data_IF_624953915703
#
_entry.id   IF_624953915703
#
_cell.length_a   1.000
_cell.length_b   1.000
_cell.length_c   1.000
_cell.angle_alpha   90.00
_cell.angle_beta   90.00
_cell.angle_gamma   90.00
#
_symmetry.space_group_name_H-M   'P 1'
#
loop_
_entity.id
_entity.type
_entity.pdbx_description
1 polymer ?
#
# COMPACT_ATOMS: atom_id res chain seq x y z
N UNK A 1 3.89 2.73 30.28
CA UNK A 1 3.58 3.10 28.12
C UNK A 1 2.94 4.33 27.90
N UNK A 2 4.32 4.64 27.39
CA UNK A 2 4.40 6.36 26.92
C UNK A 2 3.30 6.26 25.81
N UNK A 3 2.96 7.74 25.48
CA UNK A 3 2.05 7.77 24.21
C UNK A 3 2.46 7.02 23.00
N UNK A 4 1.88 6.22 22.18
CA UNK A 4 2.04 6.33 20.93
C UNK A 4 2.10 7.46 19.69
N UNK A 5 3.15 7.77 19.62
CA UNK A 5 2.99 8.55 18.31
C UNK A 5 3.10 8.16 17.06
N UNK A 6 2.63 8.93 16.52
CA UNK A 6 2.25 8.33 14.76
C UNK A 6 3.11 9.53 13.85
N UNK A 7 3.95 8.88 12.90
CA UNK A 7 4.04 9.50 12.04
C UNK A 7 3.86 9.36 10.30
N UNK A 8 3.30 10.02 9.76
CA UNK A 8 3.40 10.18 7.92
C UNK A 8 4.70 10.23 7.14
N UNK A 9 4.61 9.02 6.43
CA UNK A 9 5.55 9.09 5.61
C UNK A 9 5.22 9.20 4.14
N UNK A 10 5.41 10.00 3.21
CA UNK A 10 5.33 10.40 2.22
C UNK A 10 5.93 9.76 1.38
N UNK A 11 5.00 8.34 0.48
CA UNK A 11 5.89 7.96 -0.46
C UNK A 11 5.44 7.97 -1.50
N UNK A 12 6.13 8.23 -3.00
CA UNK A 12 6.13 8.18 -4.88
C UNK A 12 6.11 7.01 -5.27
N UNK A 13 5.45 6.84 -5.86
CA UNK A 13 5.28 5.55 -7.21
C UNK A 13 5.65 5.91 -8.47
N UNK A 14 6.60 5.27 -8.77
CA UNK A 14 6.50 5.75 -10.10
C UNK A 14 6.17 5.22 -11.11
N UNK A 15 5.89 5.36 -12.37
CA UNK A 15 5.52 4.13 -13.50
C UNK A 15 4.99 2.66 -13.00
N UNK A 16 4.56 2.11 -13.31
CA UNK A 16 4.56 0.65 -13.57
C UNK A 16 4.70 -0.01 -11.59
N UNK A 17 5.14 -1.57 -11.65
CA UNK A 17 5.22 -2.27 -10.71
C UNK A 17 5.80 -1.58 -9.21
N UNK A 18 6.72 -0.78 -9.90
CA UNK A 18 8.03 -0.29 -9.20
C UNK A 18 8.00 -0.07 -7.53
N UNK A 19 8.59 -0.28 -6.49
CA UNK A 19 8.14 0.15 -5.14
C UNK A 19 8.79 1.86 -4.58
N UNK A 20 7.78 1.83 -4.19
CA UNK A 20 7.05 2.85 -3.95
C UNK A 20 8.54 3.57 -2.82
N UNK A 21 9.20 4.83 -3.19
CA UNK A 21 10.49 5.23 -2.69
C UNK A 21 9.70 6.98 -1.59
N UNK A 22 10.24 6.34 -0.56
CA UNK A 22 10.42 7.25 0.56
C UNK A 22 10.41 8.52 -0.14
N UNK A 23 9.97 9.92 -0.37
CA UNK A 23 10.08 10.94 -0.65
C UNK A 23 10.29 12.16 0.27
N UNK A 24 9.40 12.19 1.58
CA UNK A 24 9.29 12.75 2.41
C UNK A 24 8.63 12.27 3.71
N UNK A 25 9.15 12.73 4.75
CA UNK A 25 8.51 11.88 6.35
C UNK A 25 7.99 13.60 6.79
N UNK A 26 6.96 13.38 6.74
CA UNK A 26 6.02 14.87 7.70
C UNK A 26 6.50 14.45 9.31
N UNK A 27 7.21 15.89 9.63
CA UNK A 27 7.79 16.03 11.27
C UNK A 27 6.87 15.90 11.73
N UNK A 28 5.76 16.65 11.57
CA UNK A 28 4.71 16.38 12.68
C UNK A 28 4.25 15.38 13.10
N UNK A 29 4.40 14.68 14.22
CA UNK A 29 4.29 14.13 15.07
C UNK A 29 2.34 13.89 15.77
N UNK A 30 1.31 12.54 15.35
CA UNK A 30 0.15 12.44 15.93
C UNK A 30 0.16 11.74 16.95
N UNK A 31 -0.76 12.09 17.70
CA UNK A 31 -1.02 11.35 18.79
C UNK A 31 -2.42 10.14 18.62
N UNK A 32 -2.95 9.88 17.46
CA UNK A 32 -3.57 8.67 16.81
C UNK A 32 -3.46 8.28 15.34
N UNK A 33 -3.37 6.89 15.12
CA UNK A 33 -3.32 6.99 13.87
C UNK A 33 -4.73 7.24 13.13
N UNK A 34 -5.61 8.19 13.62
CA UNK A 34 -7.16 8.65 13.20
C UNK A 34 -6.92 9.66 12.88
N UNK A 35 -5.96 10.26 13.80
CA UNK A 35 -5.35 11.92 13.44
C UNK A 35 -4.45 12.11 12.43
N UNK A 36 -3.46 11.24 12.01
CA UNK A 36 -2.95 10.98 11.18
C UNK A 36 -3.31 10.91 9.30
N UNK A 37 -4.35 9.67 9.74
CA UNK A 37 -5.26 9.54 8.34
C UNK A 37 -5.93 10.54 8.29
N UNK A 38 -6.89 11.55 8.90
CA UNK A 38 -7.15 12.83 9.04
C UNK A 38 -6.25 13.96 8.07
N UNK A 39 -5.04 13.57 8.19
CA UNK A 39 -4.51 14.47 8.23
C UNK A 39 -4.01 14.54 6.82
N UNK A 40 -3.73 12.99 6.15
CA UNK A 40 -3.57 12.78 4.88
C UNK A 40 -3.60 13.81 3.58
N UNK A 41 -4.70 13.53 3.69
CA UNK A 41 -5.23 14.40 2.15
C UNK A 41 -5.10 15.94 2.09
N UNK A 42 -4.72 16.73 3.38
CA UNK A 42 -4.16 17.86 3.56
C UNK A 42 -2.36 17.81 3.40
N UNK A 43 -2.14 16.74 3.51
CA UNK A 43 -0.44 17.15 3.39
C UNK A 43 0.06 16.13 2.32
N UNK A 44 -1.02 15.34 1.46
CA UNK A 44 -0.92 15.06 0.16
C UNK A 44 -0.83 16.21 -0.77
N UNK A 45 -2.13 17.07 -0.28
CA UNK A 45 -2.36 18.35 -1.60
C UNK A 45 -0.85 19.13 -1.31
N UNK A 46 -0.23 19.30 -0.03
CA UNK A 46 1.13 20.07 0.03
C UNK A 46 2.13 19.57 -0.58
N UNK A 47 1.87 18.55 -0.79
CA UNK A 47 3.17 17.35 -1.19
C UNK A 47 3.66 17.56 -2.98
N UNK A 48 4.60 18.33 -2.60
CA UNK A 48 5.07 18.50 -4.64
C UNK A 48 5.95 17.74 -5.38
N UNK A 49 5.63 16.67 -4.97
CA UNK A 49 6.69 15.84 -5.66
C UNK A 49 6.50 15.58 -7.38
N UNK A 50 7.73 14.78 -8.08
CA UNK A 50 7.40 14.34 -9.46
C UNK A 50 7.46 13.53 -9.62
N UNK A 51 6.27 12.76 -9.00
CA UNK A 51 5.61 11.02 -8.80
C UNK A 51 3.89 11.15 -9.39
N UNK A 52 4.47 10.51 -10.06
CA UNK A 52 3.14 9.84 -10.53
C UNK A 52 1.76 9.80 -9.47
N UNK A 53 2.26 8.82 -8.71
CA UNK A 53 0.98 8.80 -7.87
C UNK A 53 2.05 8.88 -6.03
N UNK A 54 1.30 9.55 -5.80
CA UNK A 54 1.81 9.97 -4.13
C UNK A 54 0.63 9.06 -3.52
N UNK A 55 1.69 8.71 -2.02
CA UNK A 55 0.69 7.75 -1.23
C UNK A 55 1.15 8.45 0.21
N UNK A 56 0.41 8.34 1.07
CA UNK A 56 0.75 8.50 2.48
C UNK A 56 0.31 6.94 3.29
N UNK A 57 1.66 6.97 4.07
CA UNK A 57 1.35 5.68 4.93
C UNK A 57 1.60 6.63 6.61
N UNK A 58 0.50 6.42 7.34
CA UNK A 58 0.94 6.52 8.55
C UNK A 58 1.07 5.23 9.74
N UNK A 59 1.68 5.43 10.66
CA UNK A 59 2.70 4.56 10.83
C UNK A 59 3.20 4.88 12.43
N UNK A 60 3.24 4.09 13.26
CA UNK A 60 3.77 4.18 14.98
C UNK A 60 5.21 4.93 14.67
N UNK A 61 5.53 5.50 15.29
CA UNK A 61 6.77 6.59 15.25
C UNK A 61 8.25 5.02 16.24
N UNK A 62 9.01 5.15 14.89
CA UNK A 62 9.98 4.16 15.49
C UNK A 62 9.97 2.91 14.76
N UNK A 63 8.92 2.37 13.66
CA UNK A 63 8.58 1.97 13.04
C UNK A 63 9.32 1.49 11.57
N UNK A 64 9.82 0.84 10.78
CA UNK A 64 9.77 1.00 9.48
C UNK A 64 9.07 1.24 8.87
N UNK A 65 9.40 1.88 7.41
CA UNK A 65 8.29 2.00 6.35
C UNK A 65 8.08 0.99 5.94
N UNK A 66 7.03 0.20 5.51
CA UNK A 66 6.57 -0.75 4.43
C UNK A 66 6.80 -0.26 3.26
N UNK A 67 7.91 -1.24 2.40
CA UNK A 67 8.13 -1.32 1.25
C UNK A 67 6.84 -1.78 0.69
N UNK A 68 6.10 -0.78 -0.10
CA UNK A 68 4.59 -0.68 -0.39
C UNK A 68 5.05 -0.72 -2.23
N UNK A 69 4.22 -1.69 -3.08
CA UNK A 69 4.43 -1.19 -4.52
C UNK A 69 3.39 -0.39 -4.82
N UNK A 70 3.81 0.03 -6.18
CA UNK A 70 2.36 0.44 -7.07
C UNK A 70 1.34 0.09 -7.12
N UNK A 71 1.09 -1.49 -7.74
CA UNK A 71 0.39 -2.59 -7.95
C UNK A 71 -0.52 -2.82 -6.36
N UNK A 72 0.04 -2.57 -5.36
CA UNK A 72 -0.75 -2.70 -3.94
C UNK A 72 -1.71 -1.69 -3.34
N UNK A 73 -1.05 -0.20 -4.07
CA UNK A 73 -2.24 0.77 -3.79
C UNK A 73 -3.28 0.57 -4.58
N UNK A 74 -4.33 -0.13 -4.19
CA UNK A 74 -5.58 0.44 -5.13
C UNK A 74 -5.69 1.91 -5.44
N UNK A 75 -5.95 1.83 -6.93
CA UNK A 75 -6.65 2.91 -7.22
C UNK A 75 -8.25 2.41 -7.48
N UNK A 76 -8.81 3.44 -7.19
CA UNK A 76 -10.54 2.70 -7.55
C UNK A 76 -10.41 2.72 -9.13
N UNK A 77 -11.22 1.20 -8.81
CA UNK A 77 -11.10 0.56 -10.61
C UNK A 77 -10.39 0.42 -11.79
N UNK A 78 -9.36 -0.01 -11.76
CA UNK A 78 -8.69 -0.40 -13.71
C UNK A 78 -7.59 -1.04 -13.66
N UNK A 79 -7.10 -2.10 -12.34
CA UNK A 79 -5.92 -2.84 -11.99
C UNK A 79 -6.75 -4.44 -12.64
N UNK A 80 -6.45 -4.43 -13.90
CA UNK A 80 -7.04 -5.97 -14.27
C UNK A 80 -6.00 -6.97 -13.40
N UNK A 81 -7.08 -7.90 -12.75
CA UNK A 81 -6.25 -9.31 -12.05
C UNK A 81 -5.53 -10.01 -13.17
N UNK A 82 -4.08 -10.23 -11.91
CA UNK A 82 -3.44 -10.84 -13.10
C UNK A 82 -3.96 -12.44 -13.34
N UNK A 83 -3.93 -13.12 -14.12
CA UNK A 83 -4.98 -14.25 -14.33
C UNK A 83 -4.30 -15.73 -13.94
N UNK A 84 -3.40 -15.67 -12.91
CA UNK A 84 -2.60 -16.33 -12.30
C UNK A 84 -3.00 -16.94 -10.98
N UNK A 85 -4.22 -17.57 -11.36
CA UNK A 85 -4.78 -18.94 -10.73
C UNK A 85 -3.98 -20.19 -11.57
N UNK A 86 -3.00 -20.55 -10.70
CA UNK A 86 -3.04 -22.10 -11.29
C UNK A 86 -4.23 -22.53 -11.20
N UNK A 87 -4.66 -23.32 -12.68
CA UNK A 87 -5.77 -24.10 -12.55
C UNK A 87 -5.37 -25.42 -11.21
N UNK A 88 -6.42 -24.81 -11.00
CA UNK A 88 -6.81 -26.81 -9.91
C UNK A 88 -6.91 -28.03 -10.66
N UNK A 89 -5.94 -29.10 -10.61
CA UNK A 89 -5.15 -29.82 -11.15
C UNK A 89 -6.62 -31.02 -10.58
N UNK A 90 -7.95 -30.90 -10.43
CA UNK A 90 -8.64 -31.45 -10.52
C UNK A 90 -8.72 -32.64 -11.13
N UNK A 91 -7.87 -33.82 -11.29
CA UNK A 91 -7.68 -34.95 -12.44
C UNK A 91 -8.77 -35.66 -11.45
N UNK A 92 -10.13 -35.61 -12.13
CA UNK A 92 -11.02 -36.88 -12.47
C UNK A 92 -10.85 -38.48 -11.97
N UNK A 93 -11.69 -38.15 -10.73
CA UNK A 93 -11.79 -39.03 -9.32
C UNK A 93 -12.99 -40.18 -9.83
N UNK A 94 -13.51 -40.01 -11.55
CA UNK A 94 -14.22 -40.23 -12.26
C UNK A 94 -15.01 -41.82 -13.50
N UNK A 95 -13.22 -42.13 -13.27
CA UNK A 95 -12.86 -43.28 -14.44
C UNK A 95 -12.82 -44.38 -14.03
N UNK A 96 -12.49 -45.08 -12.69
CA UNK A 96 -12.57 -45.94 -11.82
C UNK A 96 -13.64 -47.08 -12.11
N UNK A 97 -15.07 -47.00 -12.84
CA UNK A 97 -15.64 -47.88 -12.37
C UNK A 97 -16.60 -48.35 -13.93
N UNK A 98 -16.09 -48.78 -14.36
CA UNK A 98 -16.82 -49.69 -15.47
C UNK A 98 -16.02 -50.81 -16.04
N UNK A 99 -16.69 -51.63 -15.11
CA UNK A 99 -16.41 -53.23 -15.83
C UNK A 99 -15.70 -54.53 -15.43
#
# INVERSE_FOLDING_TARGET
MGPVLFVMAILGCGEGDAACQQVRTVETPYRSEAACLAATEGELARSDADYPTLFAQCRPAGSAAATIRASEILLPRGGVLPSVLPSPRYADASSVNRR
#
